data_IF_984593697092
#
_entry.id   IF_984593697092
#
_cell.length_a   1.000
_cell.length_b   1.000
_cell.length_c   1.000
_cell.angle_alpha   90.00
_cell.angle_beta   90.00
_cell.angle_gamma   90.00
#
_symmetry.space_group_name_H-M   'P 1'
#
loop_
_entity.id
_entity.type
_entity.pdbx_description
1 polymer ?
#
# COMPACT_ATOMS: atom_id res chain seq x y z
N UNK A 1 -3.40 -8.22 6.21
CA UNK A 1 -3.53 -9.17 4.82
C UNK A 1 -1.90 -8.17 4.58
N UNK A 2 -1.68 -9.30 3.51
CA UNK A 2 -0.06 -9.72 3.12
C UNK A 2 0.10 -9.68 1.63
N UNK A 3 0.02 -8.61 1.00
CA UNK A 3 -0.02 -8.81 -0.38
C UNK A 3 1.47 -9.60 -1.15
N UNK A 4 2.99 -9.17 -0.38
CA UNK A 4 3.76 -9.98 -0.98
C UNK A 4 4.37 -11.01 -0.25
N UNK A 5 3.44 -11.66 0.84
CA UNK A 5 3.25 -12.56 1.48
C UNK A 5 3.90 -12.25 2.79
N UNK A 6 4.54 -13.30 3.56
CA UNK A 6 5.53 -13.06 4.63
C UNK A 6 6.65 -14.46 4.60
N UNK A 7 7.45 -14.03 4.92
CA UNK A 7 8.64 -15.02 4.90
C UNK A 7 8.72 -16.14 6.13
N UNK A 8 7.65 -15.59 7.31
CA UNK A 8 7.75 -16.40 8.54
C UNK A 8 6.44 -17.36 8.47
N UNK A 9 5.49 -17.37 7.23
CA UNK A 9 4.35 -17.77 7.61
C UNK A 9 4.11 -18.42 6.47
N UNK A 10 4.03 -19.57 6.29
CA UNK A 10 3.72 -20.33 5.05
C UNK A 10 1.86 -20.04 3.95
N UNK A 11 1.86 -20.24 3.08
CA UNK A 11 0.85 -19.45 2.45
C UNK A 11 -0.22 -19.86 2.43
N UNK A 12 -0.86 -21.27 3.06
CA UNK A 12 -1.49 -22.30 2.78
C UNK A 12 -2.31 -21.55 4.48
N UNK A 13 -1.49 -20.88 5.45
CA UNK A 13 -1.92 -20.42 7.21
C UNK A 13 -2.20 -18.95 6.64
N UNK A 14 -1.71 -18.06 5.78
CA UNK A 14 -1.85 -17.11 5.06
C UNK A 14 -3.40 -17.20 4.57
N UNK A 15 -3.77 -18.12 3.66
CA UNK A 15 -5.17 -18.22 3.23
C UNK A 15 -6.05 -18.62 4.49
N UNK A 16 -5.86 -19.43 4.89
CA UNK A 16 -6.88 -20.37 5.73
C UNK A 16 -7.12 -18.82 7.27
N UNK A 17 -6.28 -17.97 7.61
CA UNK A 17 -6.74 -16.74 8.16
C UNK A 17 -7.59 -16.07 7.51
N UNK A 18 -7.98 -15.91 6.11
CA UNK A 18 -8.33 -15.10 5.20
C UNK A 18 -9.62 -16.18 5.20
N UNK A 19 -10.11 -16.59 4.95
CA UNK A 19 -11.42 -18.34 5.00
C UNK A 19 -11.63 -18.02 6.76
N UNK A 20 -11.27 -18.05 8.30
CA UNK A 20 -11.45 -17.63 8.43
C UNK A 20 -11.89 -16.45 9.35
N UNK A 21 -11.18 -15.19 8.53
CA UNK A 21 -11.69 -13.97 8.90
C UNK A 21 -13.13 -13.99 7.64
N UNK A 22 -13.12 -14.47 6.67
CA UNK A 22 -14.80 -14.40 5.71
C UNK A 22 -15.79 -14.89 6.60
N UNK A 23 -15.53 -16.40 7.37
CA UNK A 23 -16.71 -17.06 8.36
C UNK A 23 -16.56 -16.13 9.19
N UNK A 24 -16.15 -15.49 10.13
CA UNK A 24 -16.26 -14.49 10.47
C UNK A 24 -17.42 -13.72 10.85
N UNK A 25 -16.72 -12.95 9.66
CA UNK A 25 -17.70 -11.46 8.99
C UNK A 25 -19.02 -11.82 8.66
N UNK A 26 -19.64 -13.25 8.69
CA UNK A 26 -20.87 -13.52 8.46
C UNK A 26 -21.61 -13.69 9.68
N UNK A 27 -20.64 -13.88 10.72
CA UNK A 27 -21.51 -14.20 12.28
C UNK A 27 -21.36 -12.90 13.24
N UNK A 28 -21.02 -11.94 12.67
CA UNK A 28 -21.01 -11.00 13.40
C UNK A 28 -21.55 -9.62 13.12
N UNK A 29 -22.04 -8.82 13.86
CA UNK A 29 -22.21 -7.04 13.40
C UNK A 29 -21.29 -6.18 13.13
N UNK A 30 -20.15 -6.59 13.48
CA UNK A 30 -18.92 -5.63 13.46
C UNK A 30 -18.30 -5.42 11.90
N UNK A 31 -18.26 -4.23 11.48
CA UNK A 31 -17.98 -4.05 10.09
C UNK A 31 -16.37 -4.65 9.76
N UNK A 32 -16.20 -5.50 9.30
CA UNK A 32 -14.77 -6.13 9.15
C UNK A 32 -14.28 -5.60 7.57
N UNK A 33 -12.69 -5.68 7.58
CA UNK A 33 -11.86 -5.30 6.55
C UNK A 33 -10.61 -5.41 6.84
N UNK A 34 -10.00 -5.57 5.26
CA UNK A 34 -8.75 -6.39 5.61
C UNK A 34 -7.83 -5.06 5.05
N UNK A 35 -6.58 -4.71 6.31
CA UNK A 35 -6.04 -4.19 6.53
C UNK A 35 -4.36 -4.72 5.83
N UNK A 36 -4.00 -4.48 4.70
CA UNK A 36 -2.65 -4.86 4.26
C UNK A 36 -1.64 -4.03 5.08
N UNK A 37 -0.56 -5.08 5.09
CA UNK A 37 1.32 -4.48 4.92
C UNK A 37 1.16 -3.60 4.02
N UNK A 38 2.28 -2.52 3.99
CA UNK A 38 2.41 -1.72 3.06
C UNK A 38 3.05 -2.47 2.06
N UNK A 39 3.23 -2.09 1.06
CA UNK A 39 3.41 -2.21 -0.42
C UNK A 39 3.95 -0.88 -1.12
N UNK A 40 4.77 -0.81 -2.52
CA UNK A 40 5.78 0.11 -3.25
C UNK A 40 4.72 -0.22 -4.60
N UNK A 41 4.37 -1.26 -5.16
CA UNK A 41 3.94 -1.18 -6.33
C UNK A 41 2.54 -2.23 -6.55
N UNK A 42 1.69 -1.34 -7.06
CA UNK A 42 -0.06 -1.62 -7.22
C UNK A 42 0.07 -2.90 -7.81
N UNK A 43 1.06 -3.30 -8.54
CA UNK A 43 1.09 -5.01 -8.90
C UNK A 43 0.89 -5.91 -7.74
N UNK A 44 1.51 -6.02 -6.52
CA UNK A 44 1.73 -6.24 -5.53
C UNK A 44 0.10 -6.61 -4.88
N UNK A 45 -0.51 -5.46 -4.82
CA UNK A 45 -2.36 -5.76 -4.31
C UNK A 45 -3.10 -6.22 -5.65
N UNK A 46 -2.72 -6.07 -6.74
CA UNK A 46 -3.33 -6.43 -7.74
C UNK A 46 -4.12 -7.74 -7.92
N UNK A 47 -2.18 -8.82 -8.06
CA UNK A 47 -2.19 -10.03 -7.67
C UNK A 47 -2.20 -10.93 -6.36
N UNK A 48 -2.74 -10.18 -5.36
CA UNK A 48 -2.82 -10.15 -4.09
C UNK A 48 -4.29 -10.97 -4.04
N UNK A 49 -5.14 -9.65 -4.76
CA UNK A 49 -6.68 -9.44 -4.54
C UNK A 49 -7.56 -10.75 -5.40
N UNK A 50 -6.48 -10.85 -6.87
CA UNK A 50 -7.08 -11.79 -7.33
C UNK A 50 -6.29 -12.62 -6.89
N UNK A 51 -5.63 -13.43 -6.49
CA UNK A 51 -5.81 -14.67 -5.20
C UNK A 51 -6.76 -14.62 -4.31
N UNK A 52 -6.91 -13.38 -3.42
CA UNK A 52 -8.26 -13.29 -2.19
C UNK A 52 -9.70 -13.83 -3.15
N UNK A 53 -9.71 -13.58 -4.32
CA UNK A 53 -11.39 -13.86 -5.36
C UNK A 53 -11.20 -15.57 -5.28
N UNK A 54 -9.86 -16.47 -5.95
CA UNK A 54 -9.92 -17.57 -5.16
C UNK A 54 -10.54 -18.05 -3.96
N UNK A 55 -10.38 -17.17 -3.31
CA UNK A 55 -10.68 -17.69 -1.74
C UNK A 55 -12.36 -17.29 -1.40
N UNK A 56 -12.70 -16.79 -2.48
CA UNK A 56 -14.17 -16.44 -1.78
C UNK A 56 -14.09 -15.09 -0.92
N UNK A 57 -13.10 -14.64 -1.10
CA UNK A 57 -12.85 -13.06 -0.11
C UNK A 57 -14.41 -11.68 -0.36
N UNK A 58 -15.18 -11.65 0.32
CA UNK A 58 -15.68 -10.76 0.72
C UNK A 58 -15.52 -9.51 1.46
N UNK A 59 -14.51 -9.49 1.76
CA UNK A 59 -13.75 -8.28 3.05
C UNK A 59 -13.60 -7.14 2.19
N UNK A 60 -13.93 -5.84 2.45
CA UNK A 60 -13.59 -4.54 2.19
C UNK A 60 -11.60 -4.88 2.29
N UNK A 61 -10.92 -4.37 0.97
CA UNK A 61 -9.11 -4.35 1.41
C UNK A 61 -9.43 -2.29 1.58
N UNK A 62 -8.24 -2.15 2.50
CA UNK A 62 -7.73 -1.10 2.74
C UNK A 62 -6.11 -1.15 2.53
N UNK A 63 -5.90 -1.05 1.84
CA UNK A 63 -4.66 -1.02 1.10
C UNK A 63 -3.11 -0.42 2.10
N UNK A 64 -2.32 -0.72 2.44
CA UNK A 64 -1.20 -0.43 3.38
C UNK A 64 -0.38 0.80 2.53
N UNK A 65 -0.17 1.84 2.80
CA UNK A 65 0.47 2.88 1.74
C UNK A 65 1.75 3.15 2.59
N UNK A 66 2.70 3.22 2.34
CA UNK A 66 4.29 3.86 2.95
C UNK A 66 3.90 5.13 3.19
N UNK A 67 3.71 5.79 4.18
CA UNK A 67 3.76 7.80 4.18
C UNK A 67 4.99 8.01 3.88
N UNK A 68 5.05 9.76 3.20
CA UNK A 68 6.45 10.04 3.52
C UNK A 68 7.16 10.26 3.79
N UNK A 69 8.23 8.96 3.55
CA UNK A 69 9.66 9.28 4.50
C UNK A 69 10.78 9.46 3.88
N UNK A 70 12.39 9.54 3.94
CA UNK A 70 13.28 8.65 3.50
C UNK A 70 13.71 7.43 2.59
N UNK A 71 14.01 7.17 1.89
CA UNK A 71 14.32 5.99 0.79
C UNK A 71 15.42 4.97 2.17
N UNK A 72 16.17 5.45 2.60
CA UNK A 72 16.98 4.67 4.17
C UNK A 72 16.18 3.89 4.45
N UNK A 73 14.77 5.00 5.32
CA UNK A 73 13.81 4.78 6.50
C UNK A 73 13.15 3.64 5.64
N UNK A 74 12.50 4.01 4.92
CA UNK A 74 11.12 2.83 4.07
C UNK A 74 12.16 1.58 3.56
N UNK A 75 13.41 1.56 3.60
CA UNK A 75 14.25 0.17 3.15
C UNK A 75 14.42 -0.35 4.21
N UNK A 76 14.36 0.14 5.45
CA UNK A 76 14.88 -0.42 6.86
C UNK A 76 13.48 -0.84 7.35
N UNK A 77 12.23 -0.43 6.93
CA UNK A 77 11.20 -1.14 7.49
C UNK A 77 10.79 -2.16 6.15
N UNK A 78 11.21 -2.59 5.31
CA UNK A 78 11.08 -2.91 4.22
C UNK A 78 11.72 -4.36 4.41
N UNK A 79 12.59 -4.39 4.96
CA UNK A 79 13.70 -4.96 5.12
C UNK A 79 13.25 -6.17 7.15
N UNK A 80 12.94 -4.71 7.91
CA UNK A 80 12.61 -5.34 9.15
C UNK A 80 11.04 -6.38 8.90
N UNK A 81 10.34 -5.96 8.11
CA UNK A 81 9.02 -6.51 7.85
C UNK A 81 9.32 -8.04 6.49
N UNK A 82 10.05 -7.53 6.23
CA UNK A 82 10.68 -9.44 5.34
C UNK A 82 9.62 -8.89 4.01
N UNK A 83 9.55 -7.92 3.48
CA UNK A 83 9.03 -7.36 2.23
C UNK A 83 9.99 -7.73 1.47
N UNK A 84 9.71 -8.77 0.40
CA UNK A 84 10.73 -9.09 -0.20
C UNK A 84 11.05 -8.35 -2.10
N UNK A 85 9.73 -8.27 -2.17
CA UNK A 85 9.51 -7.61 -3.63
C UNK A 85 9.66 -5.68 -3.29
N UNK A 86 8.97 -5.44 -2.45
CA UNK A 86 9.95 -4.12 -1.89
C UNK A 86 10.92 -4.08 -1.62
N UNK A 87 11.71 -4.84 -0.89
CA UNK A 87 13.14 -4.36 -0.70
C UNK A 87 13.68 -4.46 -2.39
N UNK A 88 13.66 -4.91 -2.97
CA UNK A 88 13.99 -4.96 -4.49
C UNK A 88 13.64 -4.11 -5.27
N UNK A 89 12.42 -3.59 -5.03
CA UNK A 89 12.08 -2.14 -5.69
C UNK A 89 12.51 -0.94 -5.23
N UNK A 90 12.78 -0.65 -4.04
CA UNK A 90 13.38 -0.01 -2.76
C UNK A 90 14.96 0.21 -3.46
N UNK A 91 15.68 -0.74 -3.75
CA UNK A 91 16.89 -1.51 -3.58
C UNK A 91 17.16 -0.57 -4.90
N UNK A 92 16.42 -1.15 -6.49
CA UNK A 92 16.87 0.28 -7.74
C UNK A 92 16.86 1.42 -7.30
N UNK A 93 16.15 2.03 -6.16
CA UNK A 93 16.63 3.37 -6.82
C UNK A 93 17.73 3.79 -5.34
N UNK A 94 18.12 3.32 -4.59
CA UNK A 94 18.79 3.38 -3.83
C UNK A 94 20.61 3.54 -4.33
N UNK A 95 20.69 3.45 -6.05
CA UNK A 95 21.90 3.38 -6.48
C UNK A 95 22.93 4.61 -6.08
N UNK A 96 22.08 5.77 -5.35
CA UNK A 96 23.21 6.80 -5.47
C UNK A 96 23.04 7.27 -3.76
N UNK A 97 23.81 7.38 -3.02
CA UNK A 97 23.76 7.67 -1.46
C UNK A 97 23.21 8.70 -1.33
N UNK A 98 23.20 10.44 -1.95
CA UNK A 98 22.13 11.34 -2.09
C UNK A 98 20.77 10.90 -2.32
N UNK A 99 20.15 9.99 -2.79
CA UNK A 99 19.28 9.52 -3.11
C UNK A 99 18.28 8.43 -1.81
N UNK A 100 19.31 8.35 -0.81
CA UNK A 100 18.77 7.75 -0.06
C UNK A 100 18.81 8.42 1.22
N UNK A 101 19.18 9.77 1.37
CA UNK A 101 18.89 10.49 2.26
C UNK A 101 17.40 12.26 1.83
N UNK A 102 17.03 11.52 0.33
CA UNK A 102 16.00 11.98 -0.11
C UNK A 102 14.65 11.74 -0.05
N UNK A 103 13.52 12.39 0.46
CA UNK A 103 12.44 12.19 0.34
C UNK A 103 11.57 11.74 -0.39
N UNK A 104 10.72 10.49 -0.10
CA UNK A 104 9.97 9.79 -0.95
C UNK A 104 8.33 9.84 -1.08
N UNK A 105 7.35 10.47 -1.40
CA UNK A 105 6.26 9.97 -1.58
C UNK A 105 5.90 9.23 -2.31
N UNK A 106 4.32 8.76 -1.83
CA UNK A 106 3.85 7.12 -2.36
C UNK A 106 2.95 7.71 -3.74
N UNK A 107 3.22 9.12 -4.77
CA UNK A 107 2.18 9.45 -5.24
C UNK A 107 1.96 8.48 -6.76
N UNK A 108 2.80 7.91 -7.32
CA UNK A 108 2.98 6.76 -8.05
C UNK A 108 2.46 5.46 -7.74
N UNK A 109 2.43 4.94 -6.65
CA UNK A 109 1.68 4.41 -6.20
C UNK A 109 0.06 4.42 -5.80
N UNK A 110 -0.58 5.51 -5.48
CA UNK A 110 -1.79 6.24 -5.00
C UNK A 110 -2.55 6.22 -6.29
N UNK A 111 -1.52 6.77 -7.55
CA UNK A 111 -2.10 7.18 -9.19
C UNK A 111 -2.36 5.74 -9.67
N UNK A 112 -1.79 4.57 -9.38
CA UNK A 112 -1.82 3.53 -9.81
C UNK A 112 -2.74 2.22 -9.11
N UNK A 113 -3.04 2.65 -8.09
CA UNK A 113 -4.38 2.09 -6.71
C UNK A 113 -5.47 3.18 -7.60
N UNK A 114 -5.43 3.81 -7.54
CA UNK A 114 -6.54 4.80 -8.24
C UNK A 114 -7.09 4.66 -9.47
N UNK A 115 -6.10 4.39 -10.50
CA UNK A 115 -6.14 4.31 -11.64
C UNK A 115 -6.62 2.58 -12.17
N UNK A 116 -6.29 1.56 -10.69
CA UNK A 116 -6.72 0.20 -10.90
C UNK A 116 -7.98 0.09 -10.06
N UNK A 117 -8.44 1.03 -9.87
CA UNK A 117 -10.18 1.06 -9.00
C UNK A 117 -10.85 1.89 -10.16
N UNK A 118 -10.55 2.37 -10.98
CA UNK A 118 -11.65 3.10 -11.41
C UNK A 118 -11.50 2.55 -12.67
N UNK A 119 -10.28 1.81 -12.81
CA UNK A 119 -10.36 0.25 -14.48
C UNK A 119 -11.57 -0.62 -13.72
N UNK A 120 -11.56 -1.29 -12.55
CA UNK A 120 -11.94 -2.36 -12.29
C UNK A 120 -12.98 -1.71 -11.22
N UNK A 121 -14.41 -1.39 -11.09
CA UNK A 121 -15.22 -0.94 -10.58
C UNK A 121 -15.79 -2.10 -9.44
N UNK A 122 -15.93 -3.76 -9.45
CA UNK A 122 -16.10 -4.33 -8.83
C UNK A 122 -14.90 -5.04 -7.66
N UNK A 123 -13.51 -3.93 -7.81
CA UNK A 123 -12.26 -4.40 -6.86
C UNK A 123 -12.77 -3.91 -5.29
N UNK A 124 -12.45 -5.06 -4.44
CA UNK A 124 -12.54 -4.87 -3.09
C UNK A 124 -11.78 -3.59 -2.27
N UNK A 125 -10.98 -2.92 -3.13
CA UNK A 125 -10.08 -1.91 -2.74
C UNK A 125 -10.88 -0.57 -2.76
N UNK A 126 -11.27 -0.85 -1.53
CA UNK A 126 -12.17 0.73 -1.06
C UNK A 126 -11.34 2.03 -0.12
N UNK A 127 -10.37 1.57 0.46
CA UNK A 127 -10.11 2.83 1.08
C UNK A 127 -8.29 2.85 1.12
N UNK A 128 -7.61 3.58 1.02
CA UNK A 128 -5.64 3.54 2.00
C UNK A 128 -5.55 3.81 3.32
N UNK A 129 -4.48 2.49 4.04
CA UNK A 129 -4.08 2.83 5.13
C UNK A 129 -3.16 3.50 5.13
N UNK A 130 -1.96 4.63 6.02
CA UNK A 130 -1.27 4.98 5.80
C UNK A 130 -0.37 4.90 7.16
N UNK A 131 1.12 4.34 6.83
CA UNK A 131 1.92 3.96 7.85
C UNK A 131 2.83 5.47 7.83
N UNK A 132 2.62 5.94 8.92
CA UNK A 132 3.57 7.24 9.10
C UNK A 132 5.02 6.76 9.02
N UNK A 133 5.92 6.13 8.61
CA UNK A 133 7.20 5.93 8.77
C UNK A 133 8.10 7.13 8.50
N UNK A 134 7.85 8.30 8.36
CA UNK A 134 8.40 9.90 8.09
C UNK A 134 8.26 10.67 9.59
N UNK A 135 6.92 10.25 10.35
CA UNK A 135 6.59 10.68 11.23
C UNK A 135 4.76 11.32 11.28
N UNK A 136 3.95 10.92 12.09
CA UNK A 136 2.57 11.08 11.96
C UNK A 136 2.12 12.68 11.68
N UNK A 137 3.05 13.55 11.68
CA UNK A 137 2.83 14.73 11.70
C UNK A 137 3.43 15.45 9.94
N UNK A 138 4.29 14.72 9.51
CA UNK A 138 4.55 14.86 8.44
C UNK A 138 3.53 14.15 7.19
N UNK A 139 3.26 13.27 7.69
CA UNK A 139 2.39 11.93 6.81
C UNK A 139 0.99 13.08 6.52
N UNK A 140 0.22 13.18 7.96
CA UNK A 140 -0.54 14.21 8.11
C UNK A 140 -0.53 15.64 7.28
N UNK A 141 0.47 16.27 7.24
CA UNK A 141 0.45 17.63 6.23
C UNK A 141 0.40 17.06 4.78
N UNK A 142 1.27 16.43 4.61
CA UNK A 142 1.00 15.43 2.66
C UNK A 142 -0.37 15.71 2.35
N UNK A 143 -1.03 14.62 3.22
CA UNK A 143 -2.56 13.92 3.15
C UNK A 143 -3.19 15.24 3.20
N UNK A 144 -3.04 16.21 3.85
CA UNK A 144 -4.02 17.42 4.18
C UNK A 144 -3.76 18.60 2.86
N UNK A 145 -2.59 18.23 2.36
CA UNK A 145 -2.06 19.24 1.22
C UNK A 145 -2.96 18.65 -0.02
N UNK A 146 -2.46 17.29 -0.15
CA UNK A 146 -3.09 16.72 -1.15
C UNK A 146 -4.61 16.68 -1.40
N UNK A 147 -5.36 16.45 0.07
CA UNK A 147 -7.34 17.12 -0.20
C UNK A 147 -7.44 18.19 -0.02
N UNK A 148 -6.65 19.38 0.17
CA UNK A 148 -7.39 20.67 -0.11
C UNK A 148 -6.32 21.48 -0.87
N UNK A 149 -5.54 20.94 -2.32
CA UNK A 149 -5.06 20.97 -3.13
C UNK A 149 -5.94 21.03 -4.73
N UNK A 150 -5.64 21.43 -5.50
CA UNK A 150 -5.49 21.06 -7.01
C UNK A 150 -4.28 20.54 -7.43
N UNK A 151 -4.09 19.06 -7.96
CA UNK A 151 -2.86 18.75 -8.77
C UNK A 151 -2.72 17.96 -10.01
N UNK A 152 -1.61 17.72 -10.66
CA UNK A 152 -1.46 17.23 -11.44
C UNK A 152 -0.91 16.12 -11.23
N UNK A 153 -1.07 14.62 -11.80
CA UNK A 153 -0.08 13.66 -12.09
C UNK A 153 1.03 14.06 -13.36
N UNK A 154 2.29 13.84 -12.79
CA UNK A 154 3.59 14.78 -14.21
C UNK A 154 4.31 13.39 -14.48
N UNK A 155 5.03 14.33 -15.72
CA UNK A 155 6.29 12.93 -16.18
C UNK A 155 7.01 11.95 -15.34
N UNK A 156 7.23 12.63 -14.48
CA UNK A 156 8.28 12.23 -13.41
C UNK A 156 7.35 11.42 -12.28
N UNK A 157 6.53 10.78 -12.33
CA UNK A 157 5.79 9.86 -11.16
C UNK A 157 5.34 10.88 -10.31
N UNK A 158 5.30 11.70 -10.18
CA UNK A 158 4.78 12.85 -8.75
C UNK A 158 3.53 13.69 -9.29
N UNK A 159 2.99 13.60 -7.93
CA UNK A 159 1.95 14.89 -7.94
C UNK A 159 2.30 16.44 -7.73
N UNK A 160 1.97 16.98 -8.43
CA UNK A 160 2.51 18.39 -8.81
C UNK A 160 1.38 19.18 -8.16
N UNK A 161 1.67 20.39 -7.32
CA UNK A 161 0.18 21.02 -6.96
C UNK A 161 0.26 22.08 -7.81
N UNK A 162 -1.00 22.72 -8.21
CA UNK A 162 -0.83 23.77 -8.72
C UNK A 162 -1.33 25.16 -8.03
N UNK A 163 -0.59 25.68 -8.27
CA UNK A 163 -0.79 27.48 -8.05
C UNK A 163 -2.41 27.93 -7.80
N UNK A 164 -2.61 27.92 -6.93
CA UNK A 164 -4.04 28.84 -6.71
C UNK A 164 -4.02 30.40 -7.78
#
# INVERSE_FOLDING_TARGET
GHPEGNPDVKQIDLDNAIIQKNKFSKKTDFKMYLATQFFFEAKSLKEWELHLNSLDNNLEIHAGIPGPATLKTLLSYATSCGIGNSIRFLSKQAFNITKLASMNTPDKLIYDLAKYKNTYKETALKKMHFYPFGGIKKTSDWLNLLKNSEFVYNSKDQFEILPN
#
